data_IF_725138941069
#
_entry.id   IF_725138941069
#
_cell.length_a   1.000
_cell.length_b   1.000
_cell.length_c   1.000
_cell.angle_alpha   90.00
_cell.angle_beta   90.00
_cell.angle_gamma   90.00
#
_symmetry.space_group_name_H-M   'P 1'
#
loop_
_entity.id
_entity.type
_entity.pdbx_description
1 polymer ?
#
# COMPACT_ATOMS: atom_id res chain seq x y z
N UNK A 1 2.06 -12.67 -7.18
CA UNK A 1 1.08 -12.49 -6.19
C UNK A 1 2.09 -12.34 -4.74
N UNK A 2 1.70 -11.40 -3.99
CA UNK A 2 2.39 -10.72 -3.01
C UNK A 2 1.30 -11.54 -2.09
N UNK A 3 2.01 -11.70 -0.41
CA UNK A 3 0.99 -12.80 0.40
C UNK A 3 1.66 -12.06 1.35
N UNK A 4 0.96 -11.84 2.97
CA UNK A 4 1.02 -10.90 3.98
C UNK A 4 0.37 -11.84 5.09
N UNK A 5 1.09 -11.91 6.20
CA UNK A 5 0.63 -12.50 7.85
C UNK A 5 0.50 -11.41 8.62
N UNK A 6 -0.37 -11.54 9.17
CA UNK A 6 -0.94 -10.67 10.69
C UNK A 6 -0.87 -11.49 11.63
N UNK A 7 -0.42 -11.18 12.99
CA UNK A 7 -0.79 -11.70 14.07
C UNK A 7 -1.59 -11.15 14.86
N UNK A 8 -3.40 -10.85 14.70
CA UNK A 8 -4.43 -10.65 15.27
C UNK A 8 -4.47 -10.35 16.78
N UNK A 9 -4.14 -11.77 17.39
CA UNK A 9 -4.54 -12.46 18.48
C UNK A 9 -3.23 -13.19 19.02
N UNK A 10 -2.34 -12.76 19.72
CA UNK A 10 -1.50 -14.28 20.39
C UNK A 10 -1.67 -13.96 22.13
N UNK A 11 -2.21 -15.63 22.89
CA UNK A 11 -2.33 -15.28 24.13
C UNK A 11 -1.50 -15.33 25.07
N UNK A 12 -1.41 -14.38 26.49
CA UNK A 12 -0.16 -14.50 26.87
C UNK A 12 1.31 -14.54 26.44
N UNK A 13 1.49 -13.26 25.10
CA UNK A 13 3.14 -13.28 24.54
C UNK A 13 2.92 -11.99 23.88
N UNK A 14 3.50 -11.21 24.15
CA UNK A 14 3.78 -9.87 23.10
C UNK A 14 3.86 -10.52 21.57
N UNK A 15 3.51 -10.03 20.73
CA UNK A 15 3.92 -10.61 19.14
C UNK A 15 3.38 -8.99 18.68
N UNK A 16 4.13 -9.23 17.52
CA UNK A 16 4.21 -7.90 16.90
C UNK A 16 2.70 -7.56 15.80
N UNK A 17 2.43 -6.32 15.81
CA UNK A 17 1.12 -5.59 15.58
C UNK A 17 1.98 -5.32 13.92
N UNK A 18 2.77 -6.00 13.37
CA UNK A 18 3.18 -4.95 12.00
C UNK A 18 2.34 -6.50 11.23
N UNK A 19 2.24 -6.14 9.39
CA UNK A 19 2.05 -6.97 8.78
C UNK A 19 3.38 -7.18 8.14
N UNK A 20 3.29 -8.36 7.95
CA UNK A 20 4.45 -8.63 7.26
C UNK A 20 4.51 -9.40 5.71
N UNK A 21 5.33 -9.65 4.93
CA UNK A 21 5.45 -9.88 3.35
C UNK A 21 6.20 -11.36 3.18
N UNK A 22 5.46 -12.04 3.20
CA UNK A 22 6.17 -13.51 3.03
C UNK A 22 5.93 -14.29 1.83
N UNK A 23 6.79 -15.13 1.68
CA UNK A 23 6.96 -15.91 0.46
C UNK A 23 6.63 -17.38 1.22
N UNK A 24 6.50 -18.46 -0.47
CA UNK A 24 6.47 -19.85 -0.34
C UNK A 24 7.86 -20.28 -1.25
N UNK A 25 8.84 -21.06 -0.60
CA UNK A 25 9.52 -21.73 -1.24
C UNK A 25 9.58 -23.06 -1.23
N UNK A 26 9.78 -23.41 -2.23
CA UNK A 26 9.77 -25.24 -2.17
C UNK A 26 10.95 -25.64 -1.68
N UNK A 27 10.61 -27.22 -0.79
CA UNK A 27 11.33 -27.50 0.17
C UNK A 27 11.77 -26.55 1.28
N UNK A 28 11.60 -25.56 1.36
CA UNK A 28 11.53 -24.64 2.75
C UNK A 28 10.40 -24.40 3.89
N UNK A 29 9.26 -24.12 2.78
CA UNK A 29 7.76 -23.57 3.33
C UNK A 29 7.68 -21.97 3.19
N UNK A 30 6.82 -22.11 4.35
CA UNK A 30 6.57 -20.09 4.50
C UNK A 30 8.17 -19.57 4.83
N UNK A 31 8.68 -18.51 4.05
CA UNK A 31 9.51 -17.63 4.91
C UNK A 31 9.11 -16.43 4.88
N UNK A 32 9.27 -15.35 5.98
CA UNK A 32 8.99 -14.20 6.33
C UNK A 32 9.93 -13.17 5.74
N UNK A 33 10.12 -12.52 4.90
CA UNK A 33 10.67 -11.19 4.68
C UNK A 33 11.28 -10.31 5.02
N UNK A 34 9.86 -9.91 6.02
CA UNK A 34 9.87 -8.58 6.80
C UNK A 34 8.80 -8.02 7.13
N UNK A 35 8.85 -6.70 7.95
CA UNK A 35 7.38 -6.17 8.24
C UNK A 35 7.18 -4.90 6.44
N UNK A 36 5.97 -5.05 6.96
CA UNK A 36 5.70 -4.01 5.42
C UNK A 36 6.33 -3.10 6.22
N UNK A 37 6.90 -1.77 4.76
CA UNK A 37 7.42 -0.66 5.05
C UNK A 37 5.94 0.41 4.72
N UNK A 38 5.01 0.00 3.87
CA UNK A 38 4.22 1.08 3.24
C UNK A 38 3.15 0.46 3.81
N UNK A 39 2.88 1.68 5.13
CA UNK A 39 1.47 0.84 5.43
C UNK A 39 0.52 1.64 4.76
N UNK A 40 -0.79 1.67 4.98
CA UNK A 40 -1.85 2.13 3.73
C UNK A 40 -2.35 3.40 4.64
N UNK A 41 -1.79 3.59 5.31
CA UNK A 41 -1.81 5.05 6.18
C UNK A 41 -0.53 6.08 5.95
N UNK A 42 0.30 5.78 5.02
CA UNK A 42 1.25 6.51 4.86
C UNK A 42 1.23 6.80 3.04
N UNK A 43 0.65 5.84 2.23
CA UNK A 43 0.09 6.58 1.19
C UNK A 43 -1.65 6.64 0.71
N UNK A 44 -2.40 6.41 2.11
CA UNK A 44 -3.69 7.23 1.72
C UNK A 44 -3.89 8.62 1.71
N UNK A 45 -3.86 10.04 0.84
CA UNK A 45 -4.03 11.14 1.32
C UNK A 45 -5.32 11.17 2.18
N UNK A 46 -5.58 11.67 2.59
CA UNK A 46 -7.21 12.15 3.02
C UNK A 46 -7.86 12.59 1.91
N UNK A 47 -9.03 12.48 1.42
CA UNK A 47 -10.10 12.30 0.50
C UNK A 47 -10.05 13.79 -0.11
N UNK A 48 -9.95 14.60 0.87
CA UNK A 48 -9.83 16.06 0.35
C UNK A 48 -8.69 16.55 -0.55
N UNK A 49 -7.39 15.87 -0.06
CA UNK A 49 -6.59 16.21 -0.85
C UNK A 49 -6.19 15.08 -2.08
N UNK A 50 -6.53 13.94 -1.81
CA UNK A 50 -7.19 13.40 -3.10
C UNK A 50 -7.94 14.21 -3.99
N UNK A 51 -9.28 14.75 -3.77
CA UNK A 51 -10.34 15.41 -4.58
C UNK A 51 -9.61 16.98 -5.16
N UNK A 52 -8.56 17.60 -4.36
CA UNK A 52 -8.05 18.84 -4.84
C UNK A 52 -7.15 18.15 -5.61
N UNK A 53 -5.91 16.89 -5.50
CA UNK A 53 -5.10 16.49 -7.23
C UNK A 53 -5.62 16.38 -8.27
N UNK A 54 -7.30 15.84 -7.84
CA UNK A 54 -7.96 15.51 -9.27
C UNK A 54 -8.58 16.85 -10.18
N UNK A 55 -8.84 17.62 -9.29
CA UNK A 55 -9.35 18.48 -9.92
C UNK A 55 -8.60 19.48 -10.48
N UNK A 56 -6.89 19.68 -9.72
CA UNK A 56 -5.98 20.09 -10.33
C UNK A 56 -5.34 19.26 -12.04
N UNK A 57 -5.43 17.97 -11.94
CA UNK A 57 -5.58 17.48 -12.66
C UNK A 57 -6.47 17.53 -14.01
N UNK A 58 -7.84 17.62 -14.18
CA UNK A 58 -8.63 18.01 -14.97
C UNK A 58 -8.81 19.52 -15.26
N UNK A 59 -8.63 20.48 -14.52
CA UNK A 59 -8.02 21.43 -14.86
C UNK A 59 -6.65 21.71 -15.78
N UNK A 60 -5.55 21.05 -15.38
CA UNK A 60 -4.59 21.10 -16.34
C UNK A 60 -4.78 20.28 -17.62
N UNK A 61 -5.61 18.92 -17.88
CA UNK A 61 -6.10 18.44 -19.00
C UNK A 61 -7.14 19.64 -19.51
N UNK A 62 -7.74 20.12 -19.41
CA UNK A 62 -8.62 21.13 -20.39
C UNK A 62 -7.67 22.17 -20.19
N UNK A 63 -6.93 22.83 -19.97
CA UNK A 63 -5.80 24.09 -20.34
C UNK A 63 -4.85 23.49 -21.07
N UNK A 64 -4.70 22.25 -21.81
CA UNK A 64 -3.67 22.20 -22.48
C UNK A 64 -4.87 21.83 -24.15
N UNK A 65 -4.88 23.20 -24.94
CA UNK A 65 -5.31 23.35 -25.86
C UNK A 65 -4.13 21.54 -27.31
N UNK A 66 -5.52 21.04 -28.05
CA UNK A 66 -4.65 19.89 -28.24
C UNK A 66 -3.41 20.28 -29.35
N UNK A 67 -2.32 19.55 -29.64
CA UNK A 67 -1.48 20.48 -30.15
C UNK A 67 -2.07 20.03 -32.21
N UNK A 68 -1.76 21.19 -32.60
CA UNK A 68 -2.42 21.35 -33.59
C UNK A 68 -1.62 20.95 -34.91
N UNK A 69 -1.93 19.71 -35.30
CA UNK A 69 -1.55 18.90 -36.35
C UNK A 69 -2.00 19.52 -37.56
#
# INVERSE_FOLDING_TARGET
MKRYVLVEKMRQTPHSLQMHEITIEHGKGLIILGPVEERREDIALPRRVMEKILKATERRELEQPEPSL
#
